data_IF_717420623966
#
_entry.id   IF_717420623966
#
_cell.length_a   1.000
_cell.length_b   1.000
_cell.length_c   1.000
_cell.angle_alpha   90.00
_cell.angle_beta   90.00
_cell.angle_gamma   90.00
#
_symmetry.space_group_name_H-M   'P 1'
#
loop_
_entity.id
_entity.type
_entity.pdbx_description
1 polymer ?
#
# COMPACT_ATOMS: atom_id res chain seq x y z
N UNK A 1 31.12 -14.20 40.94
CA UNK A 1 31.80 -12.60 41.06
C UNK A 1 32.62 -13.01 39.24
N UNK A 2 32.49 -12.21 38.43
CA UNK A 2 31.52 -10.44 38.05
C UNK A 2 30.42 -10.63 37.18
N UNK A 3 29.41 -9.88 37.22
CA UNK A 3 28.39 -9.64 36.75
C UNK A 3 28.71 -8.44 35.93
N UNK A 4 27.99 -7.87 34.72
CA UNK A 4 27.86 -6.27 34.25
C UNK A 4 28.74 -6.32 33.02
N UNK A 5 27.82 -6.33 31.72
CA UNK A 5 26.95 -5.47 31.63
C UNK A 5 26.18 -5.16 29.99
N UNK A 6 25.39 -5.87 29.71
CA UNK A 6 24.44 -5.32 28.38
C UNK A 6 22.78 -5.47 29.11
N UNK A 7 22.28 -4.33 29.59
CA UNK A 7 20.99 -4.13 29.68
C UNK A 7 20.90 -2.59 29.84
N UNK A 8 21.42 -1.58 29.01
CA UNK A 8 21.16 0.08 28.79
C UNK A 8 21.27 0.54 27.60
N UNK A 9 19.07 0.15 26.93
CA UNK A 9 19.11 0.75 25.88
C UNK A 9 17.23 0.92 25.68
N UNK A 10 16.55 0.24 26.60
CA UNK A 10 15.27 0.21 26.37
C UNK A 10 14.80 1.45 27.59
N UNK A 11 14.95 2.64 27.72
CA UNK A 11 14.47 4.00 28.35
C UNK A 11 14.91 5.13 27.88
N UNK A 12 15.22 5.02 26.67
CA UNK A 12 15.17 6.54 26.13
C UNK A 12 14.42 7.01 25.20
N UNK A 13 12.47 6.53 25.17
CA UNK A 13 11.68 6.74 24.33
C UNK A 13 10.35 7.40 25.44
N UNK A 14 10.56 7.58 26.22
CA UNK A 14 9.47 8.58 27.18
C UNK A 14 9.84 10.05 27.17
N UNK A 15 10.56 10.76 26.43
CA UNK A 15 10.46 12.14 26.66
C UNK A 15 9.22 12.70 24.81
N UNK A 16 8.43 12.70 25.20
CA UNK A 16 7.10 12.99 25.23
C UNK A 16 6.88 13.83 26.16
N UNK A 17 7.17 15.55 25.73
CA UNK A 17 6.49 16.23 26.80
C UNK A 17 5.50 15.84 27.13
N UNK A 18 5.74 16.33 28.56
CA UNK A 18 4.45 16.18 29.37
C UNK A 18 4.50 17.75 29.76
N UNK A 19 3.49 18.17 28.73
CA UNK A 19 2.64 19.53 29.13
C UNK A 19 1.76 19.05 29.96
N UNK A 20 1.82 19.00 31.58
CA UNK A 20 0.79 18.71 31.91
C UNK A 20 0.32 20.21 32.72
N UNK A 21 -0.41 21.17 31.78
CA UNK A 21 -1.24 22.34 32.28
C UNK A 21 -2.51 21.68 32.74
N UNK A 22 -2.73 21.80 34.44
CA UNK A 22 -3.74 21.51 34.37
C UNK A 22 -3.65 21.96 36.30
N UNK A 23 -3.42 22.68 36.60
CA UNK A 23 -2.92 23.47 37.52
C UNK A 23 -3.59 24.71 37.88
N UNK A 24 -4.44 24.66 37.69
CA UNK A 24 -5.82 26.40 38.36
C UNK A 24 -6.90 25.45 38.87
N UNK A 25 -6.78 25.48 40.27
CA UNK A 25 -7.29 25.59 41.41
C UNK A 25 -7.79 27.08 41.86
N UNK A 26 -8.17 27.70 42.45
CA UNK A 26 -8.70 28.02 43.34
C UNK A 26 -9.12 26.75 44.45
N UNK A 27 -8.82 26.90 45.49
CA UNK A 27 -9.13 26.04 46.70
C UNK A 27 -11.21 26.20 46.90
N UNK A 28 -11.36 24.85 46.24
CA UNK A 28 -12.63 24.70 45.88
C UNK A 28 -13.01 23.03 47.45
N UNK A 29 -13.80 23.01 48.16
CA UNK A 29 -13.92 22.22 49.20
C UNK A 29 -14.68 20.83 48.61
N UNK A 30 -14.50 19.64 49.44
CA UNK A 30 -14.96 18.77 48.60
C UNK A 30 -16.71 18.48 48.13
N UNK A 31 -16.29 17.90 46.60
CA UNK A 31 -16.80 18.14 45.55
C UNK A 31 -17.80 16.90 45.64
N UNK A 32 -19.21 16.87 45.32
CA UNK A 32 -20.54 15.83 45.48
C UNK A 32 -20.24 14.73 44.41
N UNK A 33 -19.68 13.58 43.77
CA UNK A 33 -19.89 12.63 42.51
C UNK A 33 -20.92 13.48 41.51
N UNK A 34 -21.74 14.16 41.77
CA UNK A 34 -22.66 14.41 40.42
C UNK A 34 -21.98 15.96 40.20
N UNK A 35 -21.17 16.73 41.10
CA UNK A 35 -20.39 17.72 40.36
C UNK A 35 -18.99 17.53 39.63
N UNK A 36 -18.66 16.34 39.98
CA UNK A 36 -17.42 15.94 39.40
C UNK A 36 -17.94 15.62 37.46
N UNK A 37 -18.90 14.83 37.67
CA UNK A 37 -19.88 14.61 36.09
C UNK A 37 -20.19 15.52 35.32
N UNK A 38 -20.33 16.41 35.93
CA UNK A 38 -20.83 18.45 35.21
C UNK A 38 -19.52 18.92 34.83
N UNK A 39 -18.39 18.14 35.63
CA UNK A 39 -17.20 19.34 35.14
C UNK A 39 -16.01 18.26 33.93
N UNK A 40 -16.49 17.56 33.84
CA UNK A 40 -16.01 16.71 32.67
C UNK A 40 -16.37 16.82 31.30
N UNK A 41 -15.65 16.42 30.25
CA UNK A 41 -15.57 16.54 28.55
C UNK A 41 -15.60 15.28 28.57
N UNK A 42 -16.71 14.71 27.84
CA UNK A 42 -16.48 13.24 26.99
C UNK A 42 -15.28 13.02 26.36
N UNK A 43 -15.24 12.02 26.62
CA UNK A 43 -14.44 10.83 25.28
C UNK A 43 -14.32 10.70 24.21
N UNK A 44 -13.63 10.44 22.90
CA UNK A 44 -14.03 10.37 22.01
C UNK A 44 -13.50 8.78 21.78
N UNK A 45 -14.65 8.04 21.67
CA UNK A 45 -15.04 6.65 21.51
C UNK A 45 -14.45 6.14 20.74
N UNK A 46 -14.59 7.01 18.89
CA UNK A 46 -14.19 6.15 17.99
C UNK A 46 -13.89 7.62 16.76
N UNK A 47 -13.40 7.75 16.02
CA UNK A 47 -12.96 8.28 14.71
C UNK A 47 -12.62 7.71 13.62
N UNK A 48 -13.73 7.37 12.49
CA UNK A 48 -13.33 6.98 11.36
C UNK A 48 -13.16 7.95 9.98
N UNK A 49 -12.97 7.47 9.48
CA UNK A 49 -13.02 8.19 8.02
C UNK A 49 -12.87 7.25 7.13
N UNK A 50 -14.74 7.85 6.42
CA UNK A 50 -15.58 7.48 5.47
C UNK A 50 -15.24 7.06 4.25
N UNK A 51 -15.25 6.49 3.12
CA UNK A 51 -15.19 6.28 1.79
C UNK A 51 -16.34 7.23 1.32
N UNK A 52 -17.37 7.14 1.58
CA UNK A 52 -18.46 8.07 1.17
C UNK A 52 -18.20 9.53 1.44
N UNK A 53 -17.97 9.87 2.71
CA UNK A 53 -17.45 11.73 2.71
C UNK A 53 -16.09 11.84 2.70
N UNK A 54 -15.15 10.99 1.91
CA UNK A 54 -14.39 11.19 1.10
C UNK A 54 -13.71 10.92 -0.10
N UNK A 55 -14.83 11.19 -0.96
CA UNK A 55 -14.87 10.81 -2.72
C UNK A 55 -15.06 11.94 -3.53
N UNK A 56 -15.06 11.72 -4.59
CA UNK A 56 -15.37 12.97 -5.41
C UNK A 56 -16.08 12.10 -6.49
N UNK A 57 -17.12 13.06 -7.35
CA UNK A 57 -18.29 12.65 -8.48
C UNK A 57 -19.14 12.64 -7.91
N UNK A 58 -20.42 12.76 -8.91
CA UNK A 58 -21.77 12.40 -8.86
C UNK A 58 -22.29 11.54 -10.28
N UNK A 59 -22.82 10.16 -9.81
CA UNK A 59 -22.34 9.93 -8.36
C UNK A 59 -20.99 9.60 -8.21
N UNK A 60 -20.62 9.40 -6.53
CA UNK A 60 -18.55 9.19 -6.48
C UNK A 60 -18.07 7.97 -7.58
N UNK A 61 -17.08 8.52 -7.68
CA UNK A 61 -16.25 7.17 -9.06
C UNK A 61 -14.64 7.57 -8.51
N UNK A 62 -14.30 8.13 -7.27
CA UNK A 62 -13.11 8.57 -7.01
C UNK A 62 -13.16 8.67 -5.63
N UNK A 63 -11.74 8.46 -5.11
CA UNK A 63 -11.11 8.74 -3.83
C UNK A 63 -10.49 10.23 -3.73
N UNK A 64 -10.88 11.44 -2.87
CA UNK A 64 -9.89 12.30 -2.40
C UNK A 64 -8.32 11.64 -2.02
N UNK A 65 -7.24 12.53 -2.86
CA UNK A 65 -6.11 11.93 -2.72
C UNK A 65 -5.64 11.93 -1.49
N UNK A 66 -5.96 12.11 -0.64
CA UNK A 66 -5.85 12.43 1.05
C UNK A 66 -6.23 11.43 1.68
N UNK A 67 -7.20 10.76 1.31
CA UNK A 67 -8.76 9.03 1.45
C UNK A 67 -7.76 7.77 1.29
N UNK A 68 -7.19 8.42 -0.49
CA UNK A 68 -6.38 7.26 -0.65
C UNK A 68 -5.08 6.93 -0.49
N UNK A 69 -4.03 8.01 -0.24
CA UNK A 69 -3.09 8.07 0.77
C UNK A 69 -3.47 7.31 2.42
N UNK A 70 -4.59 6.77 2.90
CA UNK A 70 -4.41 5.92 4.01
C UNK A 70 -4.54 4.38 3.48
N UNK A 71 -4.10 4.02 2.22
CA UNK A 71 -4.14 2.90 1.40
C UNK A 71 -2.73 2.16 1.27
N UNK A 72 -2.67 1.31 1.40
CA UNK A 72 -1.48 0.50 0.73
C UNK A 72 -1.35 0.88 -0.67
N UNK A 73 -0.39 1.10 -1.35
CA UNK A 73 -0.07 1.07 -3.18
C UNK A 73 -0.03 -0.20 -3.35
N UNK A 74 -0.66 -0.79 -4.06
CA UNK A 74 -0.23 -2.28 -4.56
C UNK A 74 -0.17 -2.12 -6.24
N UNK A 75 0.10 -2.91 -6.88
CA UNK A 75 0.04 -3.57 -8.14
C UNK A 75 -0.36 -4.62 -8.86
N UNK A 76 -1.19 -4.70 -9.20
CA UNK A 76 -2.29 -3.52 -10.07
C UNK A 76 -2.51 -2.33 -8.51
N UNK A 77 -2.89 -1.58 -9.51
CA UNK A 77 -3.17 -0.66 -8.65
C UNK A 77 -4.54 -0.91 -7.53
N UNK A 78 -5.01 -0.57 -6.93
CA UNK A 78 -6.59 -0.71 -5.68
C UNK A 78 -7.03 -0.10 -6.98
N UNK A 79 -8.31 -0.53 -7.07
CA UNK A 79 -9.28 0.37 -7.55
C UNK A 79 -10.24 1.15 -6.75
N UNK A 80 -10.90 2.27 -7.18
CA UNK A 80 -11.96 3.36 -6.02
C UNK A 80 -12.91 1.90 -5.37
N UNK A 81 -13.41 0.58 -6.51
CA UNK A 81 -14.49 0.18 -5.84
C UNK A 81 -14.15 -0.98 -4.84
N UNK A 82 -12.92 -1.36 -4.93
CA UNK A 82 -11.80 -2.24 -3.65
C UNK A 82 -11.42 -1.68 -2.72
N UNK A 83 -11.23 -0.06 -2.49
CA UNK A 83 -10.90 0.59 -1.20
C UNK A 83 -12.16 0.25 -0.21
N UNK A 84 -11.57 0.33 1.01
CA UNK A 84 -12.53 -0.11 2.29
C UNK A 84 -13.75 1.13 2.18
N UNK A 85 -14.48 0.97 2.51
CA UNK A 85 -15.48 1.48 2.73
C UNK A 85 -15.39 2.86 4.45
N UNK A 86 -14.65 2.36 4.86
CA UNK A 86 -14.14 2.80 6.49
C UNK A 86 -12.67 2.75 6.65
N UNK A 87 -11.85 3.73 7.38
CA UNK A 87 -10.65 3.35 7.80
C UNK A 87 -11.09 4.44 9.24
N UNK A 88 -10.92 3.37 10.21
CA UNK A 88 -10.64 3.20 11.63
C UNK A 88 -9.13 4.11 12.30
N UNK A 89 -9.36 5.15 12.97
CA UNK A 89 -7.94 5.82 13.74
C UNK A 89 -7.69 4.79 15.14
N UNK A 90 -6.65 4.65 15.27
CA UNK A 90 -6.23 4.19 16.69
C UNK A 90 -6.54 5.17 17.86
N UNK A 91 -7.19 4.78 18.73
CA UNK A 91 -7.32 5.85 19.81
C UNK A 91 -6.08 4.80 21.04
N UNK A 92 -5.22 6.12 21.39
CA UNK A 92 -4.13 5.69 22.45
C UNK A 92 -4.20 6.85 23.96
N UNK A 93 -5.34 5.81 25.12
CA UNK A 93 -5.34 6.42 25.95
C UNK A 93 -6.49 7.27 25.74
N UNK A 94 -6.86 8.30 26.26
CA UNK A 94 -7.40 9.32 26.34
C UNK A 94 -7.73 10.34 25.65
N UNK A 95 -6.55 10.75 24.95
CA UNK A 95 -6.13 11.84 24.21
C UNK A 95 -5.33 12.05 23.09
N UNK A 96 -4.80 10.81 22.81
CA UNK A 96 -4.07 10.41 21.38
C UNK A 96 -4.81 9.74 20.69
N UNK A 97 -5.07 9.94 19.31
CA UNK A 97 -5.95 9.81 18.06
C UNK A 97 -4.47 9.30 16.76
N UNK A 98 -4.03 8.18 16.49
CA UNK A 98 -3.12 7.45 15.98
C UNK A 98 -4.00 7.58 14.41
N UNK A 99 -3.53 8.43 13.57
CA UNK A 99 -4.07 7.81 12.04
C UNK A 99 -2.54 6.92 11.50
N UNK A 100 -2.61 5.96 11.46
CA UNK A 100 -1.54 5.25 10.42
C UNK A 100 -1.51 5.26 8.85
N UNK A 101 -0.45 6.18 8.27
CA UNK A 101 -0.92 6.27 6.87
C UNK A 101 0.30 5.25 6.26
N UNK A 102 0.27 3.98 5.41
CA UNK A 102 1.01 3.23 4.59
C UNK A 102 2.47 3.98 4.85
N UNK A 103 3.40 3.50 4.57
CA UNK A 103 4.78 4.01 4.01
C UNK A 103 4.90 4.12 3.06
N UNK A 104 4.80 4.89 2.50
CA UNK A 104 5.11 5.60 0.77
C UNK A 104 6.51 6.72 0.71
N UNK A 105 7.36 6.40 0.12
CA UNK A 105 8.16 7.43 -0.35
C UNK A 105 8.02 8.60 -1.50
N UNK A 106 7.58 7.96 -1.69
CA UNK A 106 6.76 9.04 -3.14
C UNK A 106 5.02 9.71 -2.47
N UNK A 107 5.21 9.62 -1.64
CA UNK A 107 3.72 10.41 -1.06
C UNK A 107 4.33 11.58 -0.45
N UNK A 108 3.59 12.50 -1.26
CA UNK A 108 3.88 14.39 -1.14
C UNK A 108 2.70 15.03 -1.24
N UNK A 109 1.87 15.18 -0.48
CA UNK A 109 0.34 15.77 -0.53
C UNK A 109 0.58 16.96 0.69
N UNK A 110 1.94 18.24 -0.27
CA UNK A 110 2.02 19.47 0.32
C UNK A 110 1.39 20.63 0.68
N UNK A 111 0.13 20.49 -0.28
CA UNK A 111 -0.89 21.47 0.37
C UNK A 111 -1.44 20.70 1.33
N UNK A 112 -2.17 21.12 2.58
CA UNK A 112 -2.73 20.67 3.41
C UNK A 112 -4.42 20.35 2.65
N UNK A 113 -4.77 19.04 2.55
CA UNK A 113 -6.07 18.33 2.34
C UNK A 113 -6.40 18.18 3.48
N UNK A 114 -8.11 18.08 2.88
CA UNK A 114 -8.90 17.60 3.65
C UNK A 114 -9.53 16.53 4.13
N UNK A 115 -9.31 15.48 5.00
CA UNK A 115 -9.89 14.52 5.37
C UNK A 115 -11.43 14.39 6.55
N UNK A 116 -12.66 14.14 5.76
CA UNK A 116 -13.68 14.67 6.85
C UNK A 116 -13.86 13.31 7.23
N UNK A 117 -13.81 13.52 8.93
CA UNK A 117 -13.90 12.26 9.78
C UNK A 117 -15.46 12.14 10.55
N UNK A 118 -15.99 10.96 10.85
CA UNK A 118 -16.79 10.60 11.46
C UNK A 118 -16.77 10.33 12.75
N UNK A 119 -17.27 11.48 14.00
CA UNK A 119 -16.75 10.93 14.89
C UNK A 119 -17.56 10.51 16.64
N UNK A 120 -17.47 9.94 17.01
CA UNK A 120 -18.15 9.37 18.01
C UNK A 120 -17.89 9.84 19.75
N UNK A 121 -18.57 10.29 20.42
CA UNK A 121 -18.68 10.23 21.74
C UNK A 121 -18.81 8.99 22.36
N UNK A 122 -18.18 8.76 24.00
CA UNK A 122 -18.45 7.95 24.68
C UNK A 122 -19.62 8.19 25.56
N UNK A 123 -20.51 9.35 25.19
CA UNK A 123 -21.17 10.11 26.63
C UNK A 123 -21.85 11.31 25.53
N UNK A 124 -23.01 11.61 25.99
CA UNK A 124 -23.61 12.65 25.82
C UNK A 124 -22.63 13.90 25.69
N UNK A 125 -22.25 15.21 25.18
CA UNK A 125 -21.26 15.92 25.22
C UNK A 125 -22.03 17.10 26.28
N UNK A 126 -23.26 17.31 26.71
CA UNK A 126 -23.83 18.20 27.72
C UNK A 126 -23.92 19.18 26.86
N UNK A 127 -24.76 20.33 27.41
CA UNK A 127 -24.78 21.76 26.99
C UNK A 127 -23.89 22.15 26.53
N UNK A 128 -24.14 23.45 25.73
CA UNK A 128 -22.93 24.30 25.15
C UNK A 128 -21.41 23.72 24.91
N UNK A 129 -21.48 22.79 24.38
CA UNK A 129 -20.43 21.96 23.89
C UNK A 129 -19.86 22.21 22.78
N UNK A 130 -18.57 22.43 22.25
CA UNK A 130 -18.25 22.86 21.15
C UNK A 130 -16.86 22.35 20.67
N UNK A 131 -16.85 21.84 19.03
CA UNK A 131 -15.55 21.53 18.36
C UNK A 131 -15.12 22.27 17.74
N UNK A 132 -14.12 22.92 17.89
CA UNK A 132 -13.92 24.28 17.20
C UNK A 132 -14.98 25.61 17.37
N UNK A 133 -15.72 25.56 16.03
CA UNK A 133 -16.73 26.65 16.08
C UNK A 133 -18.22 25.82 16.11
N UNK A 134 -17.91 24.74 15.78
CA UNK A 134 -18.83 23.59 15.74
C UNK A 134 -19.93 23.54 17.52
N UNK A 135 -21.09 23.70 17.55
CA UNK A 135 -21.91 23.34 18.46
C UNK A 135 -22.41 21.65 18.09
N UNK A 136 -21.90 21.30 19.56
CA UNK A 136 -22.59 19.98 19.64
C UNK A 136 -23.64 19.86 19.88
N UNK A 137 -24.48 18.77 18.94
CA UNK A 137 -25.56 18.39 19.96
C UNK A 137 -25.47 17.60 21.01
N UNK A 138 -26.79 17.30 21.98
CA UNK A 138 -26.60 16.84 23.26
C UNK A 138 -27.28 15.44 22.86
N UNK A 139 -26.07 14.33 22.40
CA UNK A 139 -26.88 13.62 21.57
C UNK A 139 -25.44 12.57 21.50
N UNK A 140 -25.82 11.16 21.69
CA UNK A 140 -24.79 10.14 21.18
C UNK A 140 -24.54 10.02 19.96
N UNK A 141 -25.43 10.35 18.76
CA UNK A 141 -25.01 10.85 17.58
C UNK A 141 -23.43 10.62 16.75
N UNK A 142 -23.33 10.26 15.91
CA UNK A 142 -21.62 10.68 15.16
C UNK A 142 -21.64 12.01 14.34
N UNK A 143 -20.83 12.57 14.65
CA UNK A 143 -21.16 14.19 13.95
C UNK A 143 -19.77 14.03 12.93
N UNK A 144 -20.03 15.04 12.23
CA UNK A 144 -18.51 14.75 10.49
C UNK A 144 -17.64 16.17 11.42
N UNK A 145 -16.53 16.16 11.21
CA UNK A 145 -15.74 17.03 11.01
C UNK A 145 -14.40 17.24 10.44
N UNK A 146 -13.89 18.25 9.77
CA UNK A 146 -12.83 17.96 8.92
C UNK A 146 -12.00 18.26 9.82
N UNK A 147 -11.07 17.53 9.43
CA UNK A 147 -9.43 17.65 9.21
C UNK A 147 -8.52 17.76 8.15
N UNK A 148 -7.90 19.07 8.03
CA UNK A 148 -7.15 19.43 7.59
C UNK A 148 -5.32 18.89 7.98
N UNK A 149 -4.64 18.27 6.92
CA UNK A 149 -3.44 17.96 7.04
C UNK A 149 -2.81 17.71 5.87
N UNK A 150 -1.16 17.85 6.11
CA UNK A 150 -0.55 18.01 4.75
C UNK A 150 0.13 16.37 4.67
N UNK A 151 0.31 15.39 4.01
CA UNK A 151 0.67 13.79 3.89
C UNK A 151 1.91 13.91 3.00
N UNK A 152 2.83 14.56 3.82
CA UNK A 152 4.51 14.56 2.85
C UNK A 152 5.26 13.05 3.61
N UNK A 153 5.90 11.99 3.18
CA UNK A 153 6.69 11.49 3.36
C UNK A 153 7.83 11.70 4.58
N UNK A 154 8.55 12.29 4.71
CA UNK A 154 9.61 12.88 5.56
C UNK A 154 8.76 13.04 6.65
N UNK A 155 7.75 14.15 6.74
CA UNK A 155 6.72 14.54 8.17
C UNK A 155 5.96 13.25 8.77
N UNK A 156 6.09 12.30 8.01
CA UNK A 156 4.81 11.28 8.62
C UNK A 156 5.85 9.81 9.48
N UNK A 157 7.14 10.08 9.18
CA UNK A 157 7.80 9.43 10.49
C UNK A 157 7.66 9.24 11.82
N UNK A 158 7.59 8.19 12.39
CA UNK A 158 7.14 8.17 13.51
C UNK A 158 8.29 8.91 14.80
N UNK A 159 9.62 8.88 14.39
CA UNK A 159 10.71 9.32 15.17
C UNK A 159 10.91 11.31 14.96
N UNK A 160 10.22 11.24 14.04
CA UNK A 160 10.25 13.20 13.90
C UNK A 160 8.50 13.41 14.75
N UNK A 161 7.68 12.56 15.59
CA UNK A 161 6.50 12.52 15.93
C UNK A 161 5.30 12.93 15.17
N UNK A 162 5.56 13.05 13.95
CA UNK A 162 4.19 12.62 12.77
C UNK A 162 4.22 14.27 12.28
N UNK A 163 2.60 14.31 11.70
CA UNK A 163 1.84 15.35 11.14
C UNK A 163 0.93 15.36 12.42
N UNK A 164 0.33 16.52 13.52
CA UNK A 164 -0.40 16.47 14.52
C UNK A 164 -1.27 17.59 13.76
N UNK A 165 -2.65 17.42 14.23
CA UNK A 165 -3.84 18.54 14.74
C UNK A 165 -4.31 18.26 16.09
N UNK A 166 -4.28 19.42 16.66
CA UNK A 166 -5.33 19.40 18.11
C UNK A 166 -6.69 19.67 17.98
N UNK A 167 -7.20 18.69 18.18
CA UNK A 167 -9.24 18.84 18.18
C UNK A 167 -9.28 19.32 19.57
N UNK A 168 -9.89 20.31 19.75
CA UNK A 168 -10.15 21.06 21.70
C UNK A 168 -11.85 20.77 21.73
N UNK A 169 -12.35 20.06 22.18
CA UNK A 169 -13.73 20.13 22.48
C UNK A 169 -13.76 20.81 23.64
N UNK A 170 -14.63 22.29 23.75
CA UNK A 170 -14.82 23.64 24.74
C UNK A 170 -15.89 23.11 24.92
N UNK A 171 -16.47 23.38 26.95
CA UNK A 171 -17.96 23.77 27.12
C UNK A 171 -17.81 25.19 27.08
N UNK A 172 -18.86 26.11 26.90
CA UNK A 172 -19.21 27.77 27.56
C UNK A 172 -19.41 28.05 28.12
N UNK A 173 -20.07 28.86 28.67
CA UNK A 173 -20.94 29.91 29.85
C UNK A 173 -21.75 30.22 28.12
N UNK A 174 -22.88 30.97 28.85
CA UNK A 174 -23.98 31.87 28.09
C UNK A 174 -23.42 32.75 27.16
N UNK A 175 -22.22 33.38 28.06
CA UNK A 175 -21.32 34.84 27.20
C UNK A 175 -20.19 33.98 26.54
N UNK A 176 -19.95 33.33 26.26
CA UNK A 176 -19.22 32.08 25.36
C UNK A 176 -17.94 32.17 26.24
N UNK A 177 -17.42 32.35 27.23
CA UNK A 177 -16.51 31.99 27.87
C UNK A 177 -16.06 30.59 28.21
N UNK A 178 -14.98 29.80 27.67
CA UNK A 178 -14.47 28.83 27.92
C UNK A 178 -14.42 28.08 29.73
N UNK A 179 -15.34 27.20 29.78
CA UNK A 179 -15.09 26.98 31.38
C UNK A 179 -14.62 26.13 31.76
N UNK A 180 -14.15 24.77 30.64
CA UNK A 180 -13.63 23.56 30.29
C UNK A 180 -13.01 23.16 29.56
N UNK A 181 -12.30 22.66 28.65
CA UNK A 181 -11.34 22.11 27.60
C UNK A 181 -10.71 20.80 27.72
N UNK A 182 -11.08 20.01 26.74
CA UNK A 182 -10.15 19.22 26.62
C UNK A 182 -9.82 18.91 25.01
N UNK A 183 -8.48 18.36 24.94
CA UNK A 183 -7.27 18.39 23.84
C UNK A 183 -7.27 17.26 23.40
N UNK A 184 -7.59 16.96 21.90
CA UNK A 184 -7.41 15.25 21.55
C UNK A 184 -5.99 15.72 20.85
N UNK A 185 -4.76 14.71 20.27
CA UNK A 185 -3.98 15.13 19.33
C UNK A 185 -4.31 14.16 18.55
N UNK A 186 -4.78 14.25 17.55
CA UNK A 186 -4.84 13.24 16.40
C UNK A 186 -3.24 13.45 15.25
N UNK A 187 -2.28 12.18 15.56
CA UNK A 187 -1.14 12.21 14.59
C UNK A 187 -1.32 11.08 13.69
N UNK A 188 -0.81 11.98 12.26
CA UNK A 188 -1.08 10.78 11.10
C UNK A 188 0.90 10.77 11.65
N UNK A 189 0.99 9.15 11.08
CA UNK A 189 2.39 8.79 11.34
C UNK A 189 2.44 7.56 10.12
N UNK A 190 3.15 7.16 9.88
CA UNK A 190 3.82 5.83 8.98
C UNK A 190 3.60 4.93 9.88
N UNK A 191 3.04 3.67 8.89
CA UNK A 191 3.36 2.21 9.61
C UNK A 191 5.00 2.18 9.72
N UNK A 192 5.10 0.80 9.80
CA UNK A 192 6.18 0.33 9.69
C UNK A 192 6.83 -0.39 8.48
N UNK A 193 7.32 0.18 7.40
CA UNK A 193 7.62 -0.44 6.12
C UNK A 193 8.09 -1.86 5.89
N UNK A 194 7.32 -2.88 4.98
CA UNK A 194 7.24 -3.66 4.77
C UNK A 194 9.02 -4.27 3.67
N UNK A 195 9.10 -5.41 4.30
CA UNK A 195 10.45 -5.59 4.10
C UNK A 195 10.16 -7.17 2.85
N UNK A 196 8.71 -7.10 2.37
CA UNK A 196 8.69 -7.91 1.66
C UNK A 196 9.03 -7.93 0.22
N UNK A 197 9.76 -8.36 -0.76
CA UNK A 197 9.39 -8.21 -1.72
C UNK A 197 9.61 -9.39 -2.55
N UNK A 198 9.08 -10.23 -2.15
CA UNK A 198 8.86 -11.88 -2.74
C UNK A 198 7.13 -11.86 -3.56
N UNK A 199 7.58 -11.93 -4.59
CA UNK A 199 6.33 -12.24 -5.91
C UNK A 199 6.31 -14.32 -5.39
N UNK A 200 5.04 -13.94 -5.47
CA UNK A 200 4.40 -15.44 -4.88
C UNK A 200 4.19 -16.42 -6.21
N UNK A 201 4.38 -17.90 -6.28
CA UNK A 201 4.52 -18.20 -7.38
C UNK A 201 3.75 -18.27 -8.57
N UNK A 202 2.55 -17.98 -8.32
CA UNK A 202 1.45 -18.02 -8.99
C UNK A 202 1.10 -16.19 -9.30
N UNK A 203 1.67 -15.44 -9.09
CA UNK A 203 1.79 -13.66 -8.95
C UNK A 203 2.37 -13.39 -10.23
N UNK A 204 3.52 -14.04 -11.16
CA UNK A 204 3.40 -13.34 -12.45
C UNK A 204 2.52 -13.98 -13.32
N UNK A 205 1.60 -12.45 -13.92
CA UNK A 205 0.29 -13.29 -14.68
C UNK A 205 0.73 -12.44 -15.61
N UNK A 206 -0.62 -12.24 -17.21
CA UNK A 206 -0.62 -11.72 -18.32
C UNK A 206 -2.20 -11.37 -18.52
N UNK A 207 -2.32 -10.92 -18.49
CA UNK A 207 -4.52 -10.72 -19.20
C UNK A 207 -3.87 -10.76 -20.73
N UNK A 208 -4.79 -11.66 -21.29
CA UNK A 208 -4.48 -11.89 -22.97
C UNK A 208 -5.77 -10.80 -23.16
N UNK A 209 -4.95 -10.04 -24.34
CA UNK A 209 -5.39 -8.50 -24.61
C UNK A 209 -5.57 -8.61 -26.84
N UNK A 210 -5.78 -7.66 -27.03
CA UNK A 210 -5.74 -7.39 -28.79
C UNK A 210 -4.44 -7.22 -29.26
N UNK A 211 -3.85 -6.38 -28.09
CA UNK A 211 -2.75 -5.75 -28.84
C UNK A 211 -1.24 -6.10 -28.28
N UNK A 212 -1.30 -6.55 -26.93
CA UNK A 212 -0.12 -7.26 -26.03
C UNK A 212 -1.04 -8.36 -25.75
N UNK A 213 -0.09 -9.74 -25.09
CA UNK A 213 -0.74 -10.45 -24.71
C UNK A 213 -1.47 -11.71 -25.55
N UNK A 214 -0.88 -11.54 -26.81
CA UNK A 214 -2.51 -11.73 -27.90
C UNK A 214 -2.44 -13.09 -27.75
N UNK A 215 -3.99 -13.49 -27.55
CA UNK A 215 -4.57 -14.72 -27.90
C UNK A 215 -3.68 -16.20 -28.51
N UNK A 216 -3.61 -15.76 -29.89
CA UNK A 216 -2.60 -16.49 -30.79
C UNK A 216 -1.10 -16.84 -30.35
N UNK A 217 -0.17 -15.67 -29.35
CA UNK A 217 0.30 -16.04 -28.82
C UNK A 217 0.73 -17.00 -27.84
N UNK A 218 -0.57 -17.16 -27.22
CA UNK A 218 -0.64 -18.53 -25.99
C UNK A 218 -1.18 -19.99 -26.59
N UNK A 219 -1.14 -20.78 -25.54
CA UNK A 219 -1.08 -22.30 -26.16
C UNK A 219 -3.01 -22.55 -26.60
N UNK A 220 -3.34 -22.42 -27.71
CA UNK A 220 -4.74 -23.48 -27.89
C UNK A 220 -5.28 -24.21 -26.82
N UNK A 221 -6.23 -23.64 -26.44
CA UNK A 221 -6.35 -24.24 -25.48
C UNK A 221 -8.25 -24.84 -25.93
N UNK A 222 -9.13 -25.91 -25.64
CA UNK A 222 -10.49 -26.21 -26.11
C UNK A 222 -10.97 -27.04 -25.32
N UNK A 223 -10.60 -26.94 -23.69
CA UNK A 223 -11.26 -27.45 -22.98
C UNK A 223 -10.69 -27.23 -21.53
N UNK A 224 -11.81 -26.67 -20.59
CA UNK A 224 -13.00 -26.45 -19.93
C UNK A 224 -13.69 -25.12 -21.36
N UNK A 225 -12.66 -23.97 -21.80
CA UNK A 225 -12.95 -23.26 -22.38
C UNK A 225 -11.57 -22.74 -23.44
N UNK A 226 -12.13 -22.16 -24.41
CA UNK A 226 -11.22 -21.26 -25.03
C UNK A 226 -10.32 -20.18 -24.91
N UNK A 227 -9.20 -20.25 -24.50
CA UNK A 227 -8.46 -18.69 -24.11
C UNK A 227 -9.25 -17.79 -25.16
N UNK A 228 -9.94 -16.66 -24.67
CA UNK A 228 -10.13 -15.11 -24.90
C UNK A 228 -9.78 -14.21 -24.03
N UNK A 229 -10.14 -12.94 -24.93
CA UNK A 229 -9.52 -11.76 -23.93
C UNK A 229 -9.88 -11.55 -22.79
N UNK A 230 -9.21 -11.21 -21.86
CA UNK A 230 -9.17 -10.98 -20.65
C UNK A 230 -9.52 -12.51 -19.42
N UNK A 231 -8.98 -13.57 -20.43
CA UNK A 231 -8.10 -14.39 -19.37
C UNK A 231 -6.75 -14.45 -18.98
N UNK A 232 -6.39 -15.18 -18.41
CA UNK A 232 -5.26 -14.86 -17.71
C UNK A 232 -4.49 -16.12 -17.64
N UNK A 233 -2.87 -15.84 -17.90
CA UNK A 233 -1.95 -16.48 -18.03
C UNK A 233 -1.21 -16.47 -17.11
N UNK A 234 -0.54 -17.69 -16.39
CA UNK A 234 0.52 -17.27 -15.31
C UNK A 234 1.93 -18.11 -16.37
N UNK A 235 3.08 -17.21 -15.50
CA UNK A 235 4.17 -17.72 -16.23
C UNK A 235 4.00 -18.90 -14.99
N UNK A 236 5.27 -20.10 -15.70
CA UNK A 236 6.08 -20.74 -14.23
C UNK A 236 6.68 -20.41 -13.65
N UNK A 237 6.42 -20.59 -12.41
CA UNK A 237 7.59 -20.06 -11.26
C UNK A 237 9.12 -21.25 -11.56
N UNK A 238 10.28 -21.38 -11.38
CA UNK A 238 10.84 -22.33 -11.51
C UNK A 238 11.35 -22.69 -10.00
N UNK A 239 10.85 -23.62 -9.12
CA UNK A 239 11.24 -23.80 -7.80
C UNK A 239 12.96 -23.56 -7.57
N UNK A 240 13.41 -22.93 -6.76
CA UNK A 240 14.62 -22.92 -6.40
C UNK A 240 15.37 -23.97 -5.74
N UNK A 241 16.16 -24.44 -5.91
CA UNK A 241 16.81 -25.23 -5.31
C UNK A 241 17.40 -24.68 -4.06
N UNK A 242 17.67 -25.99 -2.92
CA UNK A 242 18.64 -25.35 -1.78
C UNK A 242 20.22 -24.78 -1.90
N UNK A 243 20.81 -24.43 -2.95
CA UNK A 243 21.73 -23.58 -3.30
C UNK A 243 21.47 -22.23 -4.31
N UNK A 244 20.60 -22.22 -4.03
CA UNK A 244 20.63 -21.08 -5.14
C UNK A 244 20.19 -19.43 -4.00
N UNK A 245 21.34 -18.91 -3.79
CA UNK A 245 21.24 -17.81 -2.99
C UNK A 245 20.21 -16.51 -4.13
N UNK A 246 19.19 -16.15 -3.81
CA UNK A 246 18.64 -14.89 -4.76
C UNK A 246 19.68 -13.78 -4.53
N UNK A 247 19.96 -13.76 -6.12
CA UNK A 247 21.26 -12.65 -6.33
C UNK A 247 21.31 -12.21 -7.91
N UNK A 248 21.50 -11.29 -8.32
CA UNK A 248 21.50 -10.51 -9.69
C UNK A 248 21.92 -11.51 -10.56
N UNK A 249 23.27 -12.57 -10.35
CA UNK A 249 23.56 -14.03 -11.39
C UNK A 249 22.94 -15.33 -10.95
N UNK A 250 22.05 -15.18 -9.90
CA UNK A 250 20.84 -16.25 -9.63
C UNK A 250 19.54 -15.68 -9.01
N UNK A 251 18.87 -15.35 -10.29
CA UNK A 251 17.70 -14.65 -9.78
C UNK A 251 16.36 -15.99 -9.75
N UNK A 252 15.33 -15.89 -9.58
CA UNK A 252 14.30 -16.30 -9.27
C UNK A 252 13.60 -16.20 -10.63
N UNK A 253 13.52 -17.37 -10.93
CA UNK A 253 12.93 -17.18 -12.61
C UNK A 253 11.37 -17.43 -12.97
N UNK A 254 10.79 -17.07 -13.81
CA UNK A 254 9.53 -17.22 -13.95
C UNK A 254 9.84 -17.46 -15.84
N UNK A 255 8.27 -18.22 -16.46
CA UNK A 255 9.09 -18.74 -17.44
C UNK A 255 7.40 -18.52 -18.81
N UNK A 256 7.90 -18.22 -19.71
CA UNK A 256 6.87 -18.80 -21.05
C UNK A 256 7.55 -19.95 -21.68
N UNK A 257 6.72 -20.68 -21.17
CA UNK A 257 7.42 -22.01 -22.23
C UNK A 257 6.58 -22.20 -23.08
N UNK A 258 7.73 -22.91 -24.30
CA UNK A 258 6.77 -23.51 -25.32
C UNK A 258 5.68 -25.04 -25.97
N UNK A 259 4.58 -24.41 -26.43
CA UNK A 259 3.78 -25.92 -26.15
C UNK A 259 4.52 -27.32 -26.37
N UNK A 260 4.36 -28.41 -25.25
CA UNK A 260 4.43 -29.41 -25.51
C UNK A 260 4.23 -30.37 -26.69
N UNK A 261 4.82 -30.71 -28.06
CA UNK A 261 4.26 -31.25 -29.27
C UNK A 261 3.37 -32.50 -28.94
N UNK A 262 3.08 -33.08 -27.89
CA UNK A 262 2.11 -33.87 -27.61
C UNK A 262 1.99 -34.18 -26.05
N UNK A 263 0.43 -34.61 -25.84
CA UNK A 263 0.16 -34.38 -24.76
C UNK A 263 -1.24 -33.82 -24.23
N UNK A 264 -1.67 -33.84 -23.39
CA UNK A 264 -2.94 -33.44 -22.47
C UNK A 264 -2.63 -32.77 -21.15
N UNK A 265 -3.28 -31.68 -21.31
CA UNK A 265 -3.76 -31.03 -19.62
C UNK A 265 -3.20 -29.24 -19.81
N UNK A 266 -2.98 -28.98 -18.60
CA UNK A 266 -3.06 -27.19 -18.20
C UNK A 266 -1.82 -26.58 -18.90
N UNK A 267 -1.16 -25.48 -18.50
CA UNK A 267 -0.12 -25.18 -18.56
C UNK A 267 1.12 -25.47 -18.14
N UNK A 268 0.78 -25.87 -16.77
CA UNK A 268 1.78 -26.20 -15.89
C UNK A 268 2.56 -27.86 -16.33
N UNK A 269 1.33 -28.72 -17.09
CA UNK A 269 2.12 -29.70 -18.04
C UNK A 269 2.55 -29.26 -19.85
N UNK A 270 1.41 -28.52 -20.16
CA UNK A 270 1.60 -28.60 -21.50
C UNK A 270 2.80 -27.16 -22.27
N UNK A 271 2.57 -26.23 -21.39
CA UNK A 271 3.13 -24.72 -21.70
C UNK A 271 2.55 -23.88 -21.52
N UNK A 272 3.11 -22.52 -21.36
CA UNK A 272 1.96 -21.32 -22.00
C UNK A 272 2.11 -20.70 -23.14
N UNK A 273 2.91 -20.94 -24.00
CA UNK A 273 2.97 -20.15 -25.23
C UNK A 273 2.53 -21.35 -26.47
N UNK A 274 1.99 -20.96 -27.75
CA UNK A 274 1.28 -21.76 -28.68
C UNK A 274 2.85 -22.36 -29.30
N UNK A 275 3.84 -21.61 -29.41
CA UNK A 275 4.89 -21.67 -29.86
C UNK A 275 5.98 -21.19 -29.62
N UNK A 276 7.48 -21.04 -30.02
CA UNK A 276 8.15 -20.05 -30.25
C UNK A 276 7.93 -18.56 -30.47
N UNK A 277 7.68 -17.79 -29.81
CA UNK A 277 7.11 -16.26 -29.89
C UNK A 277 7.82 -15.56 -31.01
N UNK A 278 7.94 -14.59 -31.75
CA UNK A 278 8.59 -13.86 -33.07
C UNK A 278 8.84 -12.34 -31.95
N UNK A 279 10.22 -11.56 -32.58
CA UNK A 279 10.00 -10.12 -32.63
C UNK A 279 8.75 -9.08 -32.54
N UNK A 280 7.68 -9.95 -33.35
CA UNK A 280 6.48 -8.93 -33.67
C UNK A 280 5.43 -9.46 -32.21
N UNK A 281 6.05 -10.29 -31.30
CA UNK A 281 5.25 -11.06 -30.51
C UNK A 281 5.29 -9.93 -29.17
N UNK A 282 4.16 -9.10 -28.76
CA UNK A 282 4.61 -8.54 -27.28
C UNK A 282 3.33 -8.70 -26.32
N UNK A 283 4.56 -8.90 -25.19
CA UNK A 283 3.59 -9.18 -23.95
C UNK A 283 3.53 -8.10 -23.08
N UNK A 284 2.83 -8.27 -21.71
CA UNK A 284 3.13 -6.75 -20.72
C UNK A 284 2.43 -7.85 -19.38
N UNK A 285 3.29 -8.03 -18.51
CA UNK A 285 2.48 -8.66 -17.06
C UNK A 285 1.63 -7.26 -16.15
N UNK A 286 0.89 -7.69 -17.25
CA UNK A 286 -0.18 -6.61 -16.50
C UNK A 286 -1.22 -6.96 -15.30
N UNK A 287 -1.48 -8.41 -15.21
CA UNK A 287 -1.70 -9.45 -14.19
C UNK A 287 -0.89 -9.12 -12.76
N UNK A 288 0.71 -8.70 -13.25
CA UNK A 288 1.82 -9.09 -12.13
C UNK A 288 0.89 -8.68 -10.77
N UNK A 289 0.50 -9.40 -9.87
CA UNK A 289 1.06 -8.92 -8.59
C UNK A 289 2.12 -8.97 -7.56
N UNK A 290 2.28 -7.84 -7.03
CA UNK A 290 4.02 -7.62 -6.34
C UNK A 290 3.53 -7.53 -4.83
N UNK A 291 4.05 -7.47 -4.03
CA UNK A 291 3.79 -7.26 -2.14
C UNK A 291 3.84 -5.83 -2.31
N UNK A 292 2.29 -5.60 -1.63
CA UNK A 292 1.69 -4.24 -1.08
C UNK A 292 3.19 -3.37 -0.72
N UNK A 293 3.01 -2.14 -1.24
CA UNK A 293 4.53 -1.04 -1.45
C UNK A 293 5.72 -1.48 -2.14
N UNK A 294 5.29 -2.49 -2.79
CA UNK A 294 6.53 -2.97 -3.45
C UNK A 294 6.34 -2.38 -4.53
N UNK A 295 7.75 -2.23 -5.25
CA UNK A 295 7.90 -1.54 -6.91
C UNK A 295 9.12 -2.27 -7.72
N UNK A 296 8.57 -2.27 -8.77
CA UNK A 296 9.95 -2.71 -9.84
C UNK A 296 11.30 -1.80 -10.14
N UNK A 297 12.36 -1.73 -10.05
CA UNK A 297 13.48 -1.19 -10.64
C UNK A 297 14.02 -2.17 -11.76
N UNK A 298 14.29 -1.65 -12.39
CA UNK A 298 15.30 -2.49 -14.01
C UNK A 298 16.58 -1.11 -13.81
N UNK A 299 17.49 -1.74 -14.67
CA UNK A 299 18.43 -1.20 -15.31
C UNK A 299 18.63 -0.56 -16.20
N UNK A 300 19.45 0.64 -16.85
CA UNK A 300 19.38 1.53 -17.57
C UNK A 300 20.14 1.07 -18.62
N UNK A 301 20.58 -0.58 -19.39
CA UNK A 301 21.14 -0.92 -20.28
C UNK A 301 20.57 -1.10 -21.22
N UNK A 302 20.88 -0.40 -22.96
CA UNK A 302 19.92 -0.75 -23.67
C UNK A 302 19.55 -2.58 -24.15
N UNK A 303 18.47 -3.13 -23.90
CA UNK A 303 18.10 -4.72 -24.33
C UNK A 303 19.18 -4.78 -25.94
N UNK A 304 19.84 -5.80 -25.98
CA UNK A 304 20.53 -6.20 -26.96
C UNK A 304 20.19 -6.46 -27.83
N UNK A 305 20.27 -6.14 -29.12
CA UNK A 305 19.68 -6.91 -30.62
C UNK A 305 20.03 -8.32 -31.08
N UNK A 306 21.05 -8.46 -30.50
CA UNK A 306 21.76 -9.86 -30.90
C UNK A 306 21.97 -10.59 -29.79
N UNK A 307 21.51 -12.11 -30.15
CA UNK A 307 22.21 -13.10 -28.95
C UNK A 307 23.42 -13.69 -29.03
N UNK A 308 24.03 -14.08 -27.16
CA UNK A 308 24.83 -14.71 -27.52
C UNK A 308 24.88 -15.95 -26.71
N UNK A 309 25.19 -16.92 -27.49
CA UNK A 309 24.56 -18.53 -26.90
C UNK A 309 23.38 -18.55 -27.04
N UNK A 310 22.55 -18.63 -28.37
CA UNK A 310 20.95 -18.30 -28.55
C UNK A 310 20.26 -17.85 -26.96
N UNK A 311 20.64 -16.54 -26.53
CA UNK A 311 20.17 -16.22 -25.59
C UNK A 311 20.58 -14.55 -25.80
N UNK A 312 19.81 -14.04 -25.63
CA UNK A 312 19.17 -12.40 -25.20
C UNK A 312 18.66 -12.24 -23.66
N UNK A 313 19.79 -11.48 -23.19
CA UNK A 313 19.60 -10.74 -22.01
C UNK A 313 19.52 -9.43 -21.49
N UNK A 314 18.50 -9.10 -20.93
CA UNK A 314 17.92 -7.16 -21.16
C UNK A 314 17.49 -6.89 -19.06
N UNK A 315 18.07 -6.20 -19.27
CA UNK A 315 17.85 -5.32 -17.33
C UNK A 315 16.78 -4.20 -17.85
N UNK A 316 16.83 -3.62 -18.54
CA UNK A 316 15.75 -2.39 -18.64
C UNK A 316 14.58 -2.30 -19.12
N UNK A 317 14.07 -3.39 -19.00
CA UNK A 317 12.34 -3.58 -19.36
C UNK A 317 12.00 -3.90 -18.30
N UNK A 318 10.99 -3.36 -17.79
CA UNK A 318 9.55 -3.36 -16.75
C UNK A 318 9.00 -3.85 -17.28
N UNK A 319 8.29 -5.03 -16.69
CA UNK A 319 7.73 -6.47 -17.01
C UNK A 319 6.39 -5.68 -17.48
N UNK A 320 5.76 -4.57 -15.85
CA UNK A 320 4.71 -4.06 -16.02
C UNK A 320 4.60 -3.15 -17.36
N UNK A 321 5.38 -2.29 -17.46
CA UNK A 321 5.34 -1.01 -18.08
C UNK A 321 5.52 -0.83 -19.70
N UNK A 322 6.64 -2.10 -19.90
CA UNK A 322 7.72 -1.92 -20.69
C UNK A 322 8.67 -0.65 -20.96
N UNK A 323 9.59 -0.62 -21.67
CA UNK A 323 10.38 0.50 -21.28
C UNK A 323 10.46 1.79 -22.01
N UNK A 324 11.23 2.74 -22.30
CA UNK A 324 10.87 4.32 -22.32
C UNK A 324 11.00 4.40 -23.85
N UNK A 325 11.76 3.41 -24.86
CA UNK A 325 11.91 3.73 -25.91
C UNK A 325 11.81 2.59 -27.11
N UNK A 326 10.41 1.83 -27.06
CA UNK A 326 10.23 0.88 -27.47
C UNK A 326 11.07 -0.64 -27.38
N UNK A 327 11.54 -0.58 -26.10
CA UNK A 327 11.94 -1.87 -25.75
C UNK A 327 11.10 -2.86 -24.57
N UNK A 328 9.87 -3.25 -25.63
CA UNK A 328 9.18 -3.98 -25.04
C UNK A 328 9.48 -5.11 -24.95
N UNK A 329 8.61 -6.62 -23.44
CA UNK A 329 8.92 -7.61 -23.45
C UNK A 329 8.55 -8.13 -24.70
N UNK A 330 9.16 -8.59 -25.72
CA UNK A 330 8.64 -9.46 -26.80
C UNK A 330 9.21 -10.45 -26.67
N UNK A 331 8.86 -11.69 -27.70
CA UNK A 331 9.92 -12.56 -28.28
C UNK A 331 11.05 -12.43 -29.05
N UNK A 332 11.81 -13.64 -29.40
CA UNK A 332 13.42 -13.65 -30.08
C UNK A 332 12.43 -13.44 -31.96
N UNK A 333 13.37 -12.75 -32.76
CA UNK A 333 13.36 -12.97 -33.95
C UNK A 333 13.80 -14.32 -34.66
N UNK A 334 13.91 -14.67 -34.37
CA UNK A 334 14.32 -16.68 -34.17
C UNK A 334 12.97 -17.65 -33.25
N UNK A 335 12.33 -18.17 -33.76
CA UNK A 335 12.05 -19.34 -33.25
C UNK A 335 12.18 -20.16 -32.04
N UNK A 336 14.19 -20.44 -31.84
CA UNK A 336 15.28 -21.03 -31.74
C UNK A 336 15.29 -20.56 -30.24
N UNK A 337 16.02 -18.83 -29.85
CA UNK A 337 16.39 -18.09 -28.86
C UNK A 337 15.55 -17.71 -27.95
N UNK A 338 16.06 -18.23 -26.98
CA UNK A 338 15.52 -17.60 -25.33
C UNK A 338 16.01 -16.10 -25.14
N UNK A 339 14.31 -15.30 -24.40
CA UNK A 339 15.33 -14.15 -23.85
C UNK A 339 14.82 -14.27 -22.62
N UNK A 340 15.84 -13.50 -21.91
CA UNK A 340 15.65 -13.47 -20.44
C UNK A 340 15.78 -11.74 -19.78
N UNK A 341 14.47 -11.33 -19.58
CA UNK A 341 13.99 -10.17 -18.93
C UNK A 341 14.58 -10.44 -17.25
N UNK A 342 15.21 -9.53 -16.63
CA UNK A 342 16.22 -9.40 -15.56
C UNK A 342 15.52 -7.94 -14.95
N UNK A 343 14.87 -7.98 -13.80
CA UNK A 343 14.34 -6.98 -13.03
C UNK A 343 14.66 -7.59 -11.69
N UNK A 344 14.20 -6.16 -10.62
CA UNK A 344 14.04 -6.35 -9.13
C UNK A 344 13.02 -5.99 -9.29
N UNK A 345 12.77 -6.54 -7.80
CA UNK A 345 12.05 -5.99 -6.70
C UNK A 345 12.25 -5.05 -5.66
N UNK A 346 12.04 -4.67 -5.20
CA UNK A 346 12.28 -3.17 -3.94
C UNK A 346 10.93 -3.86 -3.19
N UNK A 347 11.15 -4.00 -1.76
CA UNK A 347 10.38 -3.67 -1.09
C UNK A 347 9.85 -2.58 -0.49
N UNK A 348 8.43 -2.31 0.24
CA UNK A 348 8.69 -1.16 0.50
C UNK A 348 8.88 0.12 1.45
N UNK A 349 10.41 -0.85 1.99
CA UNK A 349 11.14 -0.09 2.50
C UNK A 349 12.39 0.75 1.64
N UNK A 350 12.16 0.14 0.96
CA UNK A 350 13.04 0.52 -0.23
C UNK A 350 14.77 0.22 -0.19
N UNK A 351 15.03 -0.79 0.52
CA UNK A 351 16.06 -0.89 0.98
C UNK A 351 16.00 -2.70 0.84
N UNK A 352 15.19 -3.61 0.74
CA UNK A 352 15.00 -5.15 0.70
C UNK A 352 14.76 -5.16 -0.53
N UNK A 353 15.93 -6.25 -1.46
CA UNK A 353 15.78 -6.62 -3.06
C UNK A 353 15.57 -7.99 -2.97
N UNK A 354 14.93 -8.53 -3.86
CA UNK A 354 14.64 -9.57 -4.80
C UNK A 354 15.03 -9.48 -5.90
N UNK A 355 15.97 -10.31 -6.73
CA UNK A 355 15.98 -10.13 -8.37
C UNK A 355 15.51 -11.41 -8.81
N UNK A 356 14.81 -11.14 -9.94
CA UNK A 356 13.79 -11.66 -10.72
C UNK A 356 14.02 -11.82 -12.44
N UNK A 357 13.96 -12.96 -12.94
CA UNK A 357 13.79 -13.24 -14.41
C UNK A 357 12.79 -13.64 -15.52
N UNK A 358 12.08 -13.08 -16.14
CA UNK A 358 11.46 -13.81 -17.18
C UNK A 358 12.28 -14.46 -18.23
N UNK A 359 11.80 -15.74 -18.17
CA UNK A 359 12.48 -15.96 -19.43
C UNK A 359 11.38 -16.06 -20.51
N UNK A 360 11.16 -16.17 -22.03
CA UNK A 360 10.34 -15.93 -23.19
C UNK A 360 10.59 -16.93 -23.98
N UNK A 361 9.78 -17.73 -24.29
CA UNK A 361 10.54 -19.50 -25.63
C UNK A 361 11.19 -20.23 -24.87
N UNK A 362 10.99 -20.07 -23.07
CA UNK A 362 11.28 -21.28 -22.31
C UNK A 362 11.14 -22.80 -23.07
N UNK A 363 11.90 -23.72 -22.94
CA UNK A 363 11.38 -24.63 -23.15
C UNK A 363 10.52 -25.61 -22.72
N UNK A 364 9.83 -25.92 -23.37
CA UNK A 364 8.23 -26.81 -23.07
C UNK A 364 8.67 -27.96 -21.44
N UNK A 365 7.94 -27.95 -21.00
CA UNK A 365 7.77 -28.61 -19.51
C UNK A 365 8.06 -29.56 -20.02
N UNK A 366 8.77 -30.39 -18.60
CA UNK A 366 9.25 -31.94 -18.91
C UNK A 366 8.63 -32.67 -18.93
#
# INVERSE_FOLDING_TARGET
MKTNKIFKNILSLLTLGLVVFSCNKPSEGPKTEEEAIKNTIANIKRIVFTKAKNSTGTPASAATSAYAALFVKKTPAVTYADLDTEFPAVIQGDTVIKVTVPFDKTLNISTAATLTATITLNEKPGENVYLGDKKLTDSTAPFDYPISTQLVHANLIESTGGVSQVLEIKRKDKDGKVLIKKSFKVVFIHDAPSNNAIIGPDNFKFTVASSHNVVGSFRTITSPKARAIGDVVKAHYVTPTSSTTNSSSAPFEFQLRTKKTSGTGDDSTMGELEQAVTATAYFKADALVLPDGAYIEVGNTACPTTATDNKITCDSVNPITGGTDGQQLKGHGTSTNKLEYKFTVVAQDGKTKKYYKLTINADAPN
#
